data_IF_175309027853
#
_entry.id   IF_175309027853
#
_cell.length_a   1.000
_cell.length_b   1.000
_cell.length_c   1.000
_cell.angle_alpha   90.00
_cell.angle_beta   90.00
_cell.angle_gamma   90.00
#
_symmetry.space_group_name_H-M   'P 1'
#
loop_
_entity.id
_entity.type
_entity.pdbx_description
1 polymer ?
#
# COMPACT_ATOMS: atom_id res chain seq x y z
N UNK A 1 -3.28 9.70 -25.53
CA UNK A 1 -2.63 9.62 -24.56
C UNK A 1 -3.50 8.77 -23.32
N UNK A 2 -4.65 7.20 -23.34
CA UNK A 2 -5.33 7.40 -22.23
C UNK A 2 -4.48 7.76 -21.03
N UNK A 3 -5.11 7.98 -20.02
CA UNK A 3 -4.37 7.85 -19.33
C UNK A 3 -5.16 6.66 -18.07
N UNK A 4 -4.89 5.59 -18.02
CA UNK A 4 -5.63 5.00 -17.77
C UNK A 4 -5.61 5.14 -15.93
N UNK A 5 -7.17 4.92 -15.48
CA UNK A 5 -7.41 5.21 -14.21
C UNK A 5 -7.25 3.93 -13.56
N UNK A 6 -5.67 4.15 -12.99
CA UNK A 6 -4.69 3.00 -12.37
C UNK A 6 -5.23 2.97 -10.89
N UNK A 7 -5.53 1.73 -10.13
CA UNK A 7 -5.74 1.70 -8.90
C UNK A 7 -3.85 1.31 -8.14
N UNK A 8 -3.79 2.28 -7.75
CA UNK A 8 -2.07 2.30 -6.63
C UNK A 8 -2.32 1.88 -5.04
N UNK A 9 -1.88 0.83 -4.74
CA UNK A 9 -1.07 0.91 -3.79
C UNK A 9 0.24 1.67 -3.37
N UNK A 10 0.22 2.38 -1.93
CA UNK A 10 0.95 3.11 -1.63
C UNK A 10 2.24 2.73 -1.52
N UNK A 11 2.48 3.07 0.06
CA UNK A 11 3.74 2.26 1.01
C UNK A 11 3.45 0.49 1.73
N UNK A 12 4.48 0.35 1.15
CA UNK A 12 5.11 -0.37 2.20
C UNK A 12 6.52 -1.00 2.58
N UNK A 13 6.34 -1.32 4.07
CA UNK A 13 7.81 -1.14 4.85
C UNK A 13 8.18 -2.85 5.13
N UNK A 14 9.43 -2.77 5.07
CA UNK A 14 10.01 -4.29 6.11
C UNK A 14 11.32 -3.93 6.80
N UNK A 15 10.91 -4.65 7.69
CA UNK A 15 12.50 -4.64 8.83
C UNK A 15 12.78 -5.92 9.39
N UNK A 16 13.97 -6.54 8.94
CA UNK A 16 14.40 -7.42 9.26
C UNK A 16 15.63 -7.29 10.77
N UNK A 17 15.51 -8.05 11.98
CA UNK A 17 16.24 -7.75 13.27
C UNK A 17 16.17 -9.97 13.71
N UNK A 18 17.97 -10.03 13.19
CA UNK A 18 17.59 -11.11 13.19
C UNK A 18 16.99 -12.34 12.27
N UNK A 19 16.13 -13.26 13.24
CA UNK A 19 15.33 -14.20 12.56
C UNK A 19 14.01 -13.79 12.59
N UNK A 20 13.43 -12.63 12.65
CA UNK A 20 12.24 -12.32 12.98
C UNK A 20 12.41 -10.64 11.85
N UNK A 21 10.82 -10.54 11.02
CA UNK A 21 10.43 -10.09 10.07
C UNK A 21 9.55 -9.18 10.48
N UNK A 22 9.67 -7.98 10.03
CA UNK A 22 7.54 -7.16 10.05
C UNK A 22 7.82 -6.60 9.12
N UNK A 23 6.05 -6.11 8.63
CA UNK A 23 5.97 -6.07 7.39
C UNK A 23 4.71 -4.99 7.51
N UNK A 24 5.07 -3.82 7.61
CA UNK A 24 4.12 -2.78 7.51
C UNK A 24 3.45 -2.10 6.28
N UNK A 25 2.12 -1.46 6.21
CA UNK A 25 1.41 -0.75 5.16
C UNK A 25 0.67 0.12 5.55
N UNK A 26 1.02 1.14 4.34
CA UNK A 26 -0.13 2.30 5.03
C UNK A 26 -1.66 1.68 4.73
N UNK A 27 -2.37 2.75 4.64
CA UNK A 27 -3.68 2.42 4.52
C UNK A 27 -4.32 2.90 3.39
N UNK A 28 -3.72 3.87 2.79
CA UNK A 28 -3.96 4.53 1.62
C UNK A 28 -4.05 3.85 0.04
N UNK A 29 -5.57 3.60 -0.40
CA UNK A 29 -5.44 3.69 -2.29
C UNK A 29 -6.19 4.52 -2.97
N UNK A 30 -5.53 4.87 -4.09
CA UNK A 30 -5.72 5.91 -4.62
C UNK A 30 -6.05 5.31 -6.03
N UNK A 31 -6.67 6.62 -7.05
CA UNK A 31 -7.23 6.16 -8.23
C UNK A 31 -6.79 7.75 -8.88
N UNK A 32 -5.43 7.50 -9.94
CA UNK A 32 -4.77 8.66 -10.17
C UNK A 32 -4.49 9.33 -8.63
N UNK A 33 -4.98 10.47 -8.84
CA UNK A 33 -4.22 12.06 -7.67
C UNK A 33 -5.23 11.64 -6.40
N UNK A 34 -6.64 11.13 -6.76
CA UNK A 34 -7.45 10.77 -5.26
C UNK A 34 -7.28 9.62 -4.51
N UNK A 35 -7.54 9.58 -3.15
CA UNK A 35 -7.75 8.97 -2.27
C UNK A 35 -8.69 8.59 -2.28
N UNK A 36 -9.16 7.13 -2.59
CA UNK A 36 -10.32 6.02 -2.64
C UNK A 36 -10.73 5.58 -1.22
N UNK A 37 -9.69 4.79 -0.32
CA UNK A 37 -9.91 4.42 1.05
C UNK A 37 -8.23 4.37 1.55
N UNK A 38 -8.79 5.14 2.79
CA UNK A 38 -7.60 5.85 4.02
C UNK A 38 -7.60 4.16 4.33
N UNK A 39 -8.55 2.49 4.82
CA UNK A 39 -8.16 2.19 5.68
C UNK A 39 -8.17 0.57 5.23
N UNK A 40 -7.20 0.45 3.92
CA UNK A 40 -7.04 -0.67 3.08
C UNK A 40 -5.90 -1.56 3.83
N UNK A 41 -6.34 -2.70 4.27
CA UNK A 41 -5.33 -3.75 5.16
C UNK A 41 -4.43 -4.41 3.78
N UNK A 42 -3.25 -4.33 3.62
CA UNK A 42 -2.35 -4.80 2.28
C UNK A 42 -1.75 -5.91 3.30
N UNK A 43 -1.38 -5.82 4.42
CA UNK A 43 -0.54 -7.28 4.80
C UNK A 43 -1.67 -8.08 5.30
N UNK A 44 -1.35 -9.22 4.58
CA UNK A 44 -2.44 -10.68 5.39
C UNK A 44 -1.47 -11.04 6.08
N UNK A 45 -1.98 -12.34 6.95
CA UNK A 45 -1.35 -13.08 7.66
C UNK A 45 -1.55 -14.36 6.87
#
# INVERSE_FOLDING_TARGET
MSNELTMHATTIISVRKGNKVVIAGDGQVSLGQTIMKGNARKVRR
#
